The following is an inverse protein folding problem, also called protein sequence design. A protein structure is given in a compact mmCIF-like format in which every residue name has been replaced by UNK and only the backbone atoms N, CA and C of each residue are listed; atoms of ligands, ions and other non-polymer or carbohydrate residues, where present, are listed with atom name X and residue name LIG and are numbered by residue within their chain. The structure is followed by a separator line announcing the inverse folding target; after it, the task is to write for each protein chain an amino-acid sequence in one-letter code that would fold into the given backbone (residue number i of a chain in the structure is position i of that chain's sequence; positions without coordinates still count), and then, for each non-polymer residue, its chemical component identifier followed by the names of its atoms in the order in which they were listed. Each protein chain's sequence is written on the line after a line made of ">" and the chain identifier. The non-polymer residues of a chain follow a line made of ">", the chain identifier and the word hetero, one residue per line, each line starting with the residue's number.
data_IF_217203180195
#
_entry.id   IF_217203180195
#
_cell.length_a   1.000
_cell.length_b   1.000
_cell.length_c   1.000
_cell.angle_alpha   90.00
_cell.angle_beta   90.00
_cell.angle_gamma   90.00
#
_symmetry.space_group_name_H-M   'P 1'
#
loop_
_entity.id
_entity.type
_entity.pdbx_description
1 polymer ?
#
# COMPACT_ATOMS: atom_id res chain seq x y z
N UNK A 1 17.44 -10.88 8.14
CA UNK A 1 17.71 -10.98 6.94
C UNK A 1 18.44 -12.27 6.35
N UNK A 2 17.56 -13.41 5.93
CA UNK A 2 17.55 -14.29 5.06
C UNK A 2 18.13 -14.36 4.21
N UNK A 3 19.70 -14.33 4.37
CA UNK A 3 20.73 -14.63 2.91
C UNK A 3 20.09 -16.14 2.14
N UNK A 4 19.37 -15.61 1.16
CA UNK A 4 19.06 -17.13 0.00
C UNK A 4 20.52 -17.55 0.33
N UNK A 5 20.82 -19.22 0.27
CA UNK A 5 21.92 -19.47 0.58
C UNK A 5 22.59 -19.88 -0.87
N UNK A 6 23.79 -18.68 -0.90
CA UNK A 6 24.44 -18.97 -2.38
C UNK A 6 25.20 -20.37 -2.28
N UNK A 7 25.20 -20.56 -3.12
CA UNK A 7 26.31 -21.64 -3.60
C UNK A 7 27.48 -21.46 -3.40
N UNK A 8 28.13 -20.75 -3.29
CA UNK A 8 29.70 -19.81 -3.07
C UNK A 8 29.93 -20.33 -1.43
N UNK A 9 28.36 -19.52 -0.59
CA UNK A 9 28.29 -19.93 1.27
C UNK A 9 28.38 -21.41 1.73
N UNK A 10 27.48 -22.35 0.61
CA UNK A 10 27.50 -23.67 0.64
C UNK A 10 28.63 -24.43 1.08
N UNK A 11 29.33 -23.77 -0.59
CA UNK A 11 30.41 -24.37 -0.14
C UNK A 11 31.59 -24.04 0.40
N UNK A 12 31.47 -22.72 1.22
CA UNK A 12 32.55 -22.09 1.90
C UNK A 12 33.74 -21.49 1.55
N UNK A 13 33.71 -20.87 -0.34
CA UNK A 13 34.14 -20.10 -0.48
C UNK A 13 33.51 -18.94 -0.99
N UNK A 14 35.03 -18.24 -1.27
CA UNK A 14 34.50 -17.03 -1.76
C UNK A 14 34.11 -17.25 -3.62
N UNK A 15 33.64 -15.76 -3.72
CA UNK A 15 32.56 -15.25 -5.25
C UNK A 15 33.94 -15.43 -6.55
N UNK A 16 34.96 -14.87 -5.54
CA UNK A 16 36.84 -14.96 -7.09
C UNK A 16 37.32 -16.18 -7.05
N UNK A 17 36.77 -17.49 -5.91
CA UNK A 17 37.24 -18.68 -5.83
C UNK A 17 37.89 -19.16 -7.68
N UNK A 18 38.98 -19.63 -7.33
CA UNK A 18 39.43 -20.41 -8.58
C UNK A 18 38.75 -21.54 -8.84
N UNK A 19 38.59 -22.12 -9.54
CA UNK A 19 37.85 -23.62 -10.49
C UNK A 19 38.48 -24.96 -9.28
N UNK A 20 39.71 -24.97 -8.94
CA UNK A 20 40.40 -26.11 -8.36
C UNK A 20 39.59 -25.50 -7.31
N UNK A 21 40.01 -24.35 -6.59
CA UNK A 21 39.46 -24.00 -4.86
C UNK A 21 38.27 -24.32 -4.89
N UNK A 22 37.33 -24.32 -5.90
CA UNK A 22 35.60 -25.02 -5.69
C UNK A 22 36.09 -26.28 -5.67
N UNK A 23 36.53 -27.35 -6.59
CA UNK A 23 37.11 -28.31 -6.26
C UNK A 23 37.80 -29.13 -5.06
N UNK A 24 38.55 -28.52 -4.56
CA UNK A 24 38.97 -28.95 -3.22
C UNK A 24 37.89 -28.55 -1.78
N UNK A 25 37.17 -27.49 -1.88
CA UNK A 25 35.88 -27.51 -0.85
C UNK A 25 35.13 -27.83 -1.26
N UNK A 26 34.81 -28.62 -2.30
CA UNK A 26 32.92 -29.24 -2.29
C UNK A 26 34.26 -30.98 -1.91
N UNK A 27 35.57 -31.40 -1.99
CA UNK A 27 35.68 -32.80 -1.51
C UNK A 27 35.49 -32.82 0.11
N UNK A 28 36.69 -31.88 0.20
CA UNK A 28 36.22 -31.58 2.22
C UNK A 28 34.71 -31.53 2.61
N UNK A 29 34.14 -30.93 2.33
CA UNK A 29 32.27 -30.80 2.51
C UNK A 29 31.38 -32.32 1.96
N UNK A 30 31.71 -33.13 0.99
CA UNK A 30 31.08 -34.00 0.64
C UNK A 30 32.09 -35.05 1.66
N UNK A 31 33.09 -35.06 1.99
CA UNK A 31 33.99 -35.87 2.72
C UNK A 31 33.29 -35.74 4.71
N UNK A 32 33.14 -34.34 5.13
CA UNK A 32 32.27 -34.51 6.35
C UNK A 32 30.81 -34.52 6.43
N UNK A 33 30.15 -34.43 5.13
CA UNK A 33 28.27 -34.68 5.32
C UNK A 33 28.27 -36.14 4.29
N UNK A 34 29.17 -36.64 4.53
CA UNK A 34 29.10 -38.42 3.89
C UNK A 34 27.97 -39.15 4.50
N UNK A 35 26.93 -39.55 3.65
CA UNK A 35 25.70 -40.28 5.08
C UNK A 35 25.96 -41.76 5.94
N UNK A 36 27.41 -41.51 4.57
CA UNK A 36 28.18 -42.81 6.17
C UNK A 36 28.59 -42.37 7.32
N UNK A 37 29.03 -41.37 7.73
CA UNK A 37 29.67 -40.38 8.51
C UNK A 37 28.81 -40.17 9.66
N UNK A 38 27.49 -39.24 8.77
CA UNK A 38 26.62 -38.26 8.95
C UNK A 38 25.78 -38.72 8.86
N UNK A 39 24.37 -39.45 9.20
CA UNK A 39 22.82 -40.03 8.44
C UNK A 39 22.22 -38.89 8.29
N UNK A 40 22.47 -37.60 9.01
CA UNK A 40 21.44 -36.41 9.36
C UNK A 40 22.26 -35.56 7.82
N UNK A 41 22.85 -35.53 7.68
CA UNK A 41 23.52 -34.78 6.55
C UNK A 41 23.12 -34.89 4.89
N UNK A 42 22.47 -35.44 4.60
CA UNK A 42 21.93 -36.42 3.45
C UNK A 42 21.15 -34.71 2.57
N UNK A 43 20.26 -34.14 3.27
CA UNK A 43 19.44 -32.81 3.02
C UNK A 43 20.92 -31.87 2.46
N UNK A 44 21.89 -31.80 3.55
CA UNK A 44 22.79 -30.60 3.37
C UNK A 44 23.98 -30.88 1.91
N UNK A 45 23.91 -32.53 1.71
CA UNK A 45 25.42 -33.07 0.89
C UNK A 45 24.17 -33.05 -0.41
N UNK A 46 23.04 -32.91 -1.02
CA UNK A 46 22.34 -32.43 -2.08
C UNK A 46 22.84 -31.67 -2.06
N UNK A 47 22.21 -30.45 -1.47
CA UNK A 47 22.69 -28.81 -1.62
C UNK A 47 23.86 -28.68 -1.98
N UNK A 48 25.23 -29.59 -1.61
CA UNK A 48 26.39 -28.62 -1.72
C UNK A 48 26.90 -29.86 -3.16
N UNK A 49 26.24 -31.09 -3.46
CA UNK A 49 26.22 -31.25 -4.85
C UNK A 49 25.86 -30.47 -5.61
N UNK A 50 24.70 -30.23 -5.80
CA UNK A 50 24.06 -29.16 -6.04
C UNK A 50 24.75 -27.75 -6.74
N UNK A 51 25.28 -27.42 -5.66
CA UNK A 51 26.05 -26.17 -5.83
C UNK A 51 27.50 -26.76 -6.66
N UNK A 52 28.20 -27.62 -6.43
CA UNK A 52 29.05 -27.70 -7.35
C UNK A 52 28.80 -28.51 -8.99
N UNK A 53 27.38 -28.63 -8.99
CA UNK A 53 26.97 -28.97 -10.32
C UNK A 53 27.28 -27.32 -11.13
N UNK A 54 26.50 -26.76 -10.47
CA UNK A 54 26.38 -25.14 -10.63
C UNK A 54 27.66 -24.60 -11.21
N UNK A 55 28.34 -24.65 -9.89
CA UNK A 55 29.73 -23.52 -9.78
C UNK A 55 30.99 -24.24 -10.63
N UNK A 56 31.12 -26.01 -11.18
CA UNK A 56 32.20 -26.91 -11.36
C UNK A 56 32.08 -26.48 -12.93
N UNK A 57 31.44 -26.39 -13.35
CA UNK A 57 30.75 -26.12 -15.18
C UNK A 57 31.20 -24.37 -15.52
N UNK A 58 32.14 -23.92 -16.39
CA UNK A 58 32.18 -22.48 -16.61
C UNK A 58 31.46 -21.90 -17.12
N UNK A 59 30.21 -22.41 -18.10
CA UNK A 59 29.36 -22.00 -18.70
C UNK A 59 28.26 -21.77 -17.43
N UNK A 60 27.63 -22.59 -16.77
CA UNK A 60 26.65 -22.77 -15.58
C UNK A 60 27.13 -21.70 -14.71
N UNK A 61 28.68 -21.69 -14.91
CA UNK A 61 28.78 -20.67 -13.24
C UNK A 61 28.75 -19.27 -13.71
N UNK A 62 28.93 -18.81 -15.01
CA UNK A 62 28.62 -17.46 -15.52
C UNK A 62 27.34 -17.08 -15.88
N UNK A 63 26.31 -17.90 -16.42
CA UNK A 63 24.91 -17.65 -16.33
C UNK A 63 24.25 -17.81 -14.75
N UNK A 64 25.10 -18.56 -13.47
CA UNK A 64 24.47 -18.04 -12.19
C UNK A 64 25.23 -16.85 -11.89
N UNK A 65 25.93 -16.56 -11.78
CA UNK A 65 27.09 -15.36 -11.67
C UNK A 65 26.24 -13.71 -12.22
N UNK A 66 25.63 -14.25 -13.47
CA UNK A 66 25.00 -12.89 -14.23
C UNK A 66 23.37 -12.81 -13.54
N UNK A 67 22.78 -13.99 -13.42
CA UNK A 67 21.57 -13.86 -12.39
C UNK A 67 21.53 -13.44 -11.21
N UNK A 68 23.01 -13.51 -10.19
CA UNK A 68 23.13 -13.30 -9.13
C UNK A 68 23.34 -11.84 -8.99
N UNK A 69 24.24 -11.11 -10.24
CA UNK A 69 24.48 -9.57 -10.50
C UNK A 69 23.12 -9.40 -10.60
N UNK A 70 21.84 -9.31 -11.00
CA UNK A 70 21.07 -9.06 -11.19
C UNK A 70 19.80 -8.81 -10.20
N UNK A 71 20.34 -9.59 -9.09
CA UNK A 71 19.23 -10.10 -8.44
C UNK A 71 20.17 -8.90 -7.39
N UNK A 72 21.03 -8.90 -6.86
CA UNK A 72 22.30 -7.93 -6.29
C UNK A 72 21.50 -6.29 -6.48
N UNK A 73 21.08 -5.96 -7.72
CA UNK A 73 21.17 -4.76 -8.49
C UNK A 73 22.33 -4.16 -8.47
N UNK A 74 23.90 -4.61 -8.50
CA UNK A 74 24.75 -4.37 -9.58
C UNK A 74 25.11 -4.86 -10.47
N UNK A 75 24.79 -3.61 -11.66
CA UNK A 75 25.39 -3.75 -13.21
C UNK A 75 26.44 -4.54 -13.23
N UNK A 76 26.33 -5.75 -13.84
CA UNK A 76 27.58 -6.01 -13.99
C UNK A 76 28.66 -5.37 -14.93
N UNK A 77 29.75 -5.21 -14.74
CA UNK A 77 30.90 -4.36 -15.16
C UNK A 77 31.21 -5.31 -17.05
N UNK A 78 31.19 -4.50 -17.52
CA UNK A 78 31.61 -5.46 -19.15
C UNK A 78 32.50 -5.91 -19.02
N UNK A 79 32.71 -7.56 -19.23
CA UNK A 79 33.63 -8.19 -19.82
C UNK A 79 34.13 -7.83 -21.12
N UNK A 80 35.91 -7.30 -21.12
CA UNK A 80 36.33 -6.50 -22.00
C UNK A 80 36.37 -7.77 -22.92
N UNK A 81 35.65 -7.59 -23.76
CA UNK A 81 36.19 -7.91 -25.08
C UNK A 81 35.78 -7.25 -26.28
N UNK A 82 36.42 -7.25 -27.91
CA UNK A 82 35.87 -6.46 -28.49
C UNK A 82 35.57 -4.95 -28.60
N UNK A 83 36.78 -4.82 -28.33
CA UNK A 83 37.36 -3.34 -28.94
C UNK A 83 38.86 -3.35 -29.22
N UNK A 84 39.21 -3.78 -30.67
CA UNK A 84 40.51 -3.27 -31.92
C UNK A 84 39.98 -2.85 -32.53
N UNK A 85 40.15 -1.99 -32.53
CA UNK A 85 40.91 -0.53 -33.81
C UNK A 85 41.94 0.05 -33.57
N UNK A 86 42.92 0.42 -34.15
CA UNK A 86 43.92 0.96 -34.43
C UNK A 86 44.57 2.21 -33.73
N UNK A 87 45.08 2.75 -33.28
CA UNK A 87 46.58 3.90 -32.51
C UNK A 87 46.02 4.90 -31.60
N UNK A 88 47.41 5.17 -31.66
CA UNK A 88 49.01 5.59 -31.85
C UNK A 88 49.17 6.12 -30.14
N UNK A 89 50.75 5.67 -30.29
CA UNK A 89 51.95 5.60 -29.25
C UNK A 89 51.62 6.95 -28.36
N UNK A 90 52.17 6.83 -26.97
CA UNK A 90 52.95 7.70 -26.85
C UNK A 90 53.40 7.59 -25.31
N UNK A 91 54.39 7.61 -24.50
CA UNK A 91 54.61 8.11 -23.02
C UNK A 91 55.16 7.46 -21.65
N UNK A 92 56.15 7.01 -21.97
CA UNK A 92 57.02 6.45 -20.62
C UNK A 92 56.75 7.65 -19.32
N UNK A 93 57.08 6.64 -18.49
CA UNK A 93 57.75 7.22 -17.50
C UNK A 93 57.52 6.56 -15.71
N UNK A 94 58.17 5.97 -14.95
CA UNK A 94 58.65 5.52 -13.97
C UNK A 94 58.30 5.35 -12.61
N UNK A 95 58.22 4.37 -12.04
CA UNK A 95 58.38 4.20 -10.81
C UNK A 95 59.31 5.13 -9.75
N UNK A 96 59.27 5.13 -8.56
CA UNK A 96 59.63 3.85 -7.73
C UNK A 96 58.85 3.44 -6.06
N UNK A 97 59.27 2.94 -5.66
CA UNK A 97 59.06 2.53 -3.95
C UNK A 97 58.84 0.88 -3.26
N UNK A 98 60.20 0.52 -3.21
CA UNK A 98 60.02 -0.78 -2.56
C UNK A 98 60.53 -0.83 -1.02
N UNK A 99 60.67 -1.55 -0.30
CA UNK A 99 61.48 -2.92 -0.11
C UNK A 99 60.70 -4.32 0.73
N UNK A 100 61.90 -5.10 0.16
CA UNK A 100 61.53 -6.38 0.43
C UNK A 100 61.84 -6.98 1.69
N UNK A 101 61.95 -8.31 2.50
CA UNK A 101 63.01 -9.70 2.49
C UNK A 101 62.50 -10.40 2.20
N UNK A 102 62.84 -11.28 1.45
CA UNK A 102 64.15 -12.21 1.55
C UNK A 102 63.46 -13.76 1.36
N UNK A 103 64.24 -14.89 1.09
CA UNK A 103 63.84 -15.83 0.18
C UNK A 103 64.31 -17.91 0.88
N UNK A 104 63.74 -18.72 -0.02
CA UNK A 104 63.89 -20.00 -0.28
C UNK A 104 63.53 -20.96 0.49
N UNK A 105 64.08 -22.41 0.29
CA UNK A 105 64.41 -22.71 -0.92
C UNK A 105 63.40 -23.61 -1.51
N UNK A 106 63.88 -23.37 -3.01
CA UNK A 106 63.53 -24.74 -4.06
C UNK A 106 64.30 -26.34 -3.68
N UNK A 107 63.03 -27.32 -4.28
CA UNK A 107 63.44 -28.33 -3.99
C UNK A 107 62.72 -28.91 -5.25
N UNK A 108 63.76 -29.18 -6.91
CA UNK A 108 63.32 -29.57 -7.86
C UNK A 108 63.35 -31.33 -7.76
N UNK A 109 62.77 -31.55 -8.55
CA UNK A 109 62.56 -33.55 -9.17
C UNK A 109 61.86 -34.28 -8.79
N UNK A 110 60.90 -35.03 -8.87
CA UNK A 110 60.78 -35.44 -9.99
C UNK A 110 60.42 -37.00 -10.20
N UNK A 111 58.82 -36.88 -10.54
CA UNK A 111 58.69 -38.48 -10.98
C UNK A 111 57.34 -38.71 -11.18
N UNK A 112 57.12 -38.58 -12.24
CA UNK A 112 55.80 -39.30 -12.96
C UNK A 112 54.38 -39.23 -12.50
N UNK A 113 53.68 -38.01 -13.20
CA UNK A 113 52.36 -37.65 -12.40
C UNK A 113 51.67 -38.96 -13.70
N UNK A 114 50.85 -39.97 -13.36
CA UNK A 114 50.01 -40.68 -13.75
C UNK A 114 49.09 -39.76 -14.30
N UNK A 115 48.47 -39.95 -15.41
CA UNK A 115 47.10 -39.18 -15.31
C UNK A 115 45.87 -39.79 -14.27
N UNK A 116 45.74 -38.74 -13.36
CA UNK A 116 44.37 -39.43 -12.28
C UNK A 116 43.49 -39.28 -13.08
N UNK A 117 42.70 -40.43 -12.98
CA UNK A 117 41.43 -40.92 -13.88
C UNK A 117 40.20 -40.04 -13.62
N UNK A 118 39.61 -39.45 -14.95
CA UNK A 118 38.84 -38.93 -15.38
C UNK A 118 37.55 -39.50 -14.63
N UNK A 119 37.19 -40.56 -14.02
CA UNK A 119 36.06 -41.10 -13.94
C UNK A 119 35.77 -41.65 -12.30
N UNK A 120 36.98 -41.57 -11.40
CA UNK A 120 36.93 -42.47 -10.24
C UNK A 120 35.66 -41.69 -9.24
N UNK A 121 34.75 -40.36 -9.77
CA UNK A 121 33.76 -39.88 -8.93
C UNK A 121 32.91 -40.73 -10.29
N UNK A 122 32.88 -41.21 -11.27
CA UNK A 122 31.88 -41.62 -11.66
C UNK A 122 31.51 -42.65 -11.42
N UNK A 123 32.23 -43.76 -11.09
CA UNK A 123 32.37 -45.26 -10.71
C UNK A 123 31.85 -45.52 -9.47
N UNK A 124 32.27 -44.72 -8.31
CA UNK A 124 31.68 -44.58 -7.16
C UNK A 124 30.26 -44.02 -7.31
N UNK A 125 29.26 -42.76 -7.97
CA UNK A 125 28.27 -43.08 -7.76
C UNK A 125 27.56 -43.96 -8.80
N UNK A 126 27.90 -44.39 -9.50
CA UNK A 126 27.58 -46.14 -10.63
C UNK A 126 27.52 -46.86 -9.45
N UNK A 127 28.15 -47.15 -8.20
CA UNK A 127 28.22 -47.94 -7.22
C UNK A 127 26.99 -48.01 -6.30
N UNK A 128 26.55 -46.68 -6.03
CA UNK A 128 25.61 -46.13 -5.22
C UNK A 128 24.12 -46.63 -5.67
N UNK A 129 24.40 -46.19 -7.34
CA UNK A 129 22.79 -46.44 -7.75
C UNK A 129 22.42 -48.04 -7.90
N UNK A 130 23.46 -49.15 -8.29
CA UNK A 130 23.56 -50.40 -7.86
C UNK A 130 22.84 -51.53 -6.75
N UNK A 131 23.15 -50.45 -5.58
CA UNK A 131 22.78 -51.57 -4.24
C UNK A 131 23.51 -52.74 -3.84
N UNK A 132 24.79 -52.65 -4.39
CA UNK A 132 25.13 -53.90 -3.63
C UNK A 132 26.82 -53.53 -2.90
N UNK A 133 26.48 -53.46 -1.66
CA UNK A 133 27.38 -53.63 -0.41
C UNK A 133 27.17 -54.77 0.34
N UNK A 134 27.63 -56.16 -0.08
CA UNK A 134 28.38 -57.04 0.50
C UNK A 134 30.01 -57.56 0.38
N UNK A 135 30.70 -57.15 1.49
CA UNK A 135 32.03 -57.27 1.24
C UNK A 135 33.13 -57.22 2.25
N UNK A 136 33.22 -58.60 2.81
CA UNK A 136 34.11 -58.56 3.97
C UNK A 136 34.81 -57.51 4.52
N UNK A 137 34.77 -58.05 6.28
CA UNK A 137 35.54 -57.56 7.04
C UNK A 137 36.17 -59.04 7.88
N UNK A 138 37.65 -59.24 8.17
CA UNK A 138 38.48 -60.34 8.22
C UNK A 138 37.99 -60.49 9.87
N UNK A 139 38.68 -61.61 10.04
CA UNK A 139 39.09 -62.47 11.34
C UNK A 139 39.92 -61.95 12.27
N UNK A 140 39.60 -61.03 13.55
CA UNK A 140 40.07 -60.76 14.27
C UNK A 140 39.44 -61.29 16.08
N UNK A 141 40.66 -61.93 16.40
CA UNK A 141 39.99 -62.93 17.91
C UNK A 141 39.92 -62.40 19.30
N UNK A 142 39.25 -62.62 19.89
CA UNK A 142 39.83 -62.21 21.35
C UNK A 142 38.53 -61.26 22.00
N UNK A 143 37.75 -61.63 22.28
CA UNK A 143 36.84 -61.18 23.53
C UNK A 143 35.60 -62.44 24.15
N UNK A 144 36.66 -63.26 25.20
CA UNK A 144 35.59 -64.14 26.17
C UNK A 144 34.83 -63.29 26.92
N UNK A 145 33.32 -62.96 27.30
CA UNK A 145 32.63 -63.28 28.44
C UNK A 145 31.60 -63.89 28.97
N UNK A 146 31.39 -65.07 29.35
CA UNK A 146 30.49 -64.60 30.35
C UNK A 146 28.92 -65.81 29.78
N UNK A 147 29.18 -67.16 29.41
CA UNK A 147 28.38 -68.24 30.33
C UNK A 147 28.77 -69.31 30.64
N UNK A 148 29.08 -69.42 31.61
CA UNK A 148 29.42 -70.56 32.61
C UNK A 148 29.31 -70.70 34.11
N UNK A 149 28.58 -71.40 34.67
CA UNK A 149 28.26 -71.10 36.33
C UNK A 149 26.96 -71.55 36.44
N UNK A 150 27.00 -72.28 37.49
CA UNK A 150 25.53 -73.32 38.10
C UNK A 150 24.88 -72.33 38.81
N UNK A 151 23.61 -72.61 39.18
CA UNK A 151 22.40 -72.01 40.38
C UNK A 151 21.27 -71.74 40.30
N UNK A 152 20.21 -72.44 40.28
CA UNK A 152 18.94 -72.15 40.76
C UNK A 152 18.14 -70.87 40.45
N UNK A 153 17.82 -71.03 39.24
CA UNK A 153 16.45 -70.88 38.51
C UNK A 153 16.24 -71.30 36.91
N UNK A 154 15.47 -71.94 36.77
CA UNK A 154 14.71 -72.44 35.68
C UNK A 154 13.56 -71.00 35.15
N UNK A 155 14.52 -70.13 34.52
CA UNK A 155 13.48 -69.23 33.51
C UNK A 155 14.54 -69.96 32.52
N UNK A 156 13.40 -70.25 31.13
CA UNK A 156 14.27 -71.54 30.06
C UNK A 156 14.70 -70.09 29.23
N UNK A 157 15.96 -70.17 28.75
CA UNK A 157 16.33 -69.43 27.79
C UNK A 157 14.73 -68.81 26.58
N UNK A 158 13.59 -69.62 26.65
CA UNK A 158 13.14 -69.18 25.98
C UNK A 158 11.86 -67.75 26.69
N UNK A 159 11.81 -68.14 27.99
CA UNK A 159 12.06 -66.97 28.39
C UNK A 159 12.35 -65.42 28.17
N UNK A 160 14.20 -65.68 28.87
CA UNK A 160 14.48 -64.89 28.00
C UNK A 160 14.93 -64.15 27.03
N UNK A 161 15.14 -65.07 25.84
CA UNK A 161 14.54 -65.00 25.06
C UNK A 161 12.80 -63.95 24.61
N UNK A 162 12.10 -64.65 24.69
CA UNK A 162 10.78 -63.70 24.85
C UNK A 162 10.56 -62.50 25.34
N UNK A 163 11.40 -62.61 26.55
CA UNK A 163 11.40 -60.96 27.16
C UNK A 163 11.91 -60.15 26.43
N UNK A 164 13.32 -60.49 26.00
CA UNK A 164 14.28 -59.74 24.87
C UNK A 164 13.43 -59.87 23.54
N UNK A 165 12.48 -60.02 22.99
CA UNK A 165 11.66 -60.14 21.85
C UNK A 165 10.79 -58.98 22.37
N UNK A 166 10.19 -58.83 23.90
CA UNK A 166 9.03 -57.64 23.90
C UNK A 166 9.69 -56.53 24.52
N UNK A 167 11.16 -56.67 24.66
CA UNK A 167 11.90 -55.39 25.07
C UNK A 167 12.18 -54.76 23.74
N UNK A 168 12.60 -55.61 22.61
CA UNK A 168 13.14 -54.85 21.15
C UNK A 168 11.56 -54.16 20.73
N UNK A 169 10.53 -54.97 20.76
CA UNK A 169 9.57 -54.66 20.54
C UNK A 169 8.61 -53.32 21.14
N UNK A 170 8.88 -53.25 22.18
CA UNK A 170 8.86 -52.12 23.38
C UNK A 170 9.59 -50.42 22.65
N UNK A 171 10.74 -51.36 22.43
CA UNK A 171 11.95 -50.29 22.15
C UNK A 171 11.45 -50.04 20.98
N UNK A 172 10.85 -51.00 19.85
CA UNK A 172 10.55 -49.65 18.61
C UNK A 172 9.27 -49.37 18.69
N UNK A 173 8.12 -49.53 19.54
CA UNK A 173 6.96 -48.69 19.87
C UNK A 173 7.78 -47.50 20.41
N UNK A 174 8.61 -46.83 20.96
CA UNK A 174 8.83 -46.01 21.60
C UNK A 174 9.68 -45.42 20.89
N UNK A 175 10.28 -46.02 19.71
CA UNK A 175 11.08 -45.55 19.07
C UNK A 175 10.15 -44.75 17.45
N UNK A 176 8.89 -45.22 17.34
CA UNK A 176 7.72 -45.08 16.28
C UNK A 176 7.01 -43.94 16.78
N UNK A 177 7.07 -43.91 17.83
CA UNK A 177 6.28 -42.92 18.97
C UNK A 177 7.31 -41.80 19.03
N UNK A 178 8.45 -41.46 19.01
CA UNK A 178 9.37 -40.62 18.70
C UNK A 178 9.45 -39.93 17.90
N UNK A 179 9.24 -40.92 16.35
CA UNK A 179 9.14 -40.66 15.52
C UNK A 179 7.65 -39.55 14.77
N UNK A 180 6.78 -40.43 15.86
CA UNK A 180 5.65 -39.43 15.32
C UNK A 180 5.63 -38.39 16.18
N UNK A 181 6.07 -38.11 16.78
CA UNK A 181 5.82 -37.05 17.99
C UNK A 181 7.18 -35.63 17.66
N UNK A 182 8.07 -36.00 16.44
CA UNK A 182 8.64 -35.40 15.94
C UNK A 182 8.02 -34.87 14.52
N UNK A 183 7.56 -35.65 13.76
CA UNK A 183 6.50 -35.60 12.30
C UNK A 183 5.86 -34.18 12.76
N UNK A 184 4.88 -34.87 14.25
CA UNK A 184 4.27 -33.48 14.65
C UNK A 184 4.54 -32.52 15.00
N UNK A 185 5.85 -32.31 15.54
CA UNK A 185 6.51 -30.59 15.99
C UNK A 185 7.16 -30.56 14.14
N UNK A 186 7.50 -30.50 13.39
CA UNK A 186 7.88 -30.02 12.35
C UNK A 186 6.63 -29.54 11.69
N UNK A 187 5.51 -30.32 11.95
CA UNK A 187 4.10 -29.67 11.25
C UNK A 187 3.40 -28.52 11.95
N UNK A 188 3.51 -28.58 13.10
CA UNK A 188 3.52 -27.48 14.05
C UNK A 188 4.72 -25.69 14.00
N UNK A 189 6.01 -26.40 13.55
CA UNK A 189 6.84 -25.45 13.88
C UNK A 189 6.65 -24.73 11.95
N UNK A 190 6.32 -25.51 10.72
CA UNK A 190 5.96 -25.10 9.74
C UNK A 190 4.51 -24.50 9.57
N UNK A 191 3.71 -24.51 10.55
CA UNK A 191 2.32 -24.09 10.67
C UNK A 191 3.23 -22.81 11.34
N UNK A 192 3.66 -22.48 12.28
CA UNK A 192 4.02 -21.05 12.66
C UNK A 192 4.85 -20.35 11.96
N UNK A 193 6.16 -21.48 11.22
CA UNK A 193 6.83 -20.41 9.92
C UNK A 193 5.64 -19.95 8.93
N UNK A 194 4.46 -20.45 8.76
CA UNK A 194 3.53 -19.92 7.69
C UNK A 194 2.98 -18.79 8.76
N UNK A 195 1.94 -18.71 9.47
CA UNK A 195 1.33 -17.65 10.37
C UNK A 195 3.01 -16.30 10.44
N UNK A 196 3.87 -16.58 10.48
CA UNK A 196 5.28 -15.34 10.71
C UNK A 196 5.35 -15.00 9.82
N UNK A 197 5.45 -15.78 8.34
CA UNK A 197 5.19 -14.91 7.14
C UNK A 197 3.89 -14.61 6.53
N UNK A 198 2.91 -15.16 7.14
CA UNK A 198 1.49 -14.31 6.57
C UNK A 198 1.59 -12.44 7.74
N UNK A 199 2.03 -12.61 9.22
CA UNK A 199 2.11 -11.73 9.79
C UNK A 199 3.25 -10.24 8.93
N UNK A 200 4.45 -10.92 8.52
CA UNK A 200 5.00 -10.21 7.54
C UNK A 200 4.57 -9.42 6.33
N UNK A 201 4.21 -10.44 5.65
CA UNK A 201 3.32 -9.96 4.42
C UNK A 201 2.30 -9.21 4.99
N UNK A 202 1.69 -9.12 5.85
CA UNK A 202 0.67 -8.07 6.64
C UNK A 202 1.18 -6.69 6.53
N UNK A 203 2.49 -7.04 7.69
CA UNK A 203 3.61 -5.81 7.63
C UNK A 203 3.84 -4.91 7.06
N UNK A 204 4.41 -5.63 5.62
CA UNK A 204 5.01 -5.04 4.09
C UNK A 204 3.96 -4.65 3.66
N UNK A 205 2.07 -5.26 3.37
CA UNK A 205 1.10 -4.61 2.91
C UNK A 205 1.11 -3.38 3.61
N UNK A 206 0.65 -3.59 5.25
CA UNK A 206 0.61 -2.19 5.29
C UNK A 206 1.31 -0.89 5.33
N UNK A 207 2.94 -1.02 5.12
CA UNK A 207 3.59 -0.47 5.10
C UNK A 207 3.36 0.38 3.48
N UNK A 208 3.04 -0.41 2.76
CA UNK A 208 2.80 -0.21 1.39
C UNK A 208 2.19 0.33 1.26
N UNK A 209 0.77 0.43 1.85
CA UNK A 209 -0.65 1.33 2.30
C UNK A 209 -0.17 2.45 2.58
N UNK A 210 0.42 2.87 4.08
CA UNK A 210 1.06 3.61 4.20
C UNK A 210 1.80 5.04 3.00
N UNK A 211 2.66 4.11 2.68
CA UNK A 211 3.63 4.69 1.68
C UNK A 211 2.50 5.33 0.25
N UNK A 212 1.66 4.46 0.33
CA UNK A 212 0.13 4.84 -1.34
C UNK A 212 -0.18 6.30 -0.34
N UNK A 213 -0.68 5.99 0.78
CA UNK A 213 -1.63 7.30 0.95
C UNK A 213 -0.54 8.14 1.36
N UNK A 214 0.46 8.05 2.16
CA UNK A 214 1.87 9.63 1.92
C UNK A 214 1.88 9.89 0.62
N UNK A 215 2.21 9.00 -0.84
CA UNK A 215 1.96 9.49 -2.02
C UNK A 215 1.07 10.19 -2.71
N UNK A 216 -0.08 9.78 -2.06
CA UNK A 216 -1.62 10.30 -2.48
C UNK A 216 -2.01 11.17 -1.43
N UNK A 217 -1.51 11.69 -0.60
CA UNK A 217 -1.72 13.02 0.15
C UNK A 217 -0.48 14.10 -0.41
N UNK A 218 0.89 13.42 -0.87
CA UNK A 218 1.68 14.80 -1.54
C UNK A 218 1.30 14.88 -2.76
N UNK A 219 0.73 14.03 -3.67
CA UNK A 219 -0.31 14.63 -4.87
C UNK A 219 -1.16 15.55 -4.77
N UNK A 220 -2.00 15.56 -3.64
CA UNK A 220 -3.09 16.00 -3.22
C UNK A 220 -2.96 16.89 -2.84
N UNK A 221 -1.53 17.53 -2.22
CA UNK A 221 -1.08 18.54 -1.67
C UNK A 221 -1.03 19.45 -2.36
N UNK A 222 0.15 18.84 -3.47
CA UNK A 222 0.77 19.51 -4.97
C UNK A 222 -0.46 19.85 -5.89
N UNK A 223 -1.83 19.11 -6.13
CA UNK A 223 -2.76 19.73 -6.91
C UNK A 223 -3.09 20.59 -6.00
N UNK A 224 -3.68 20.93 -4.57
CA UNK A 224 -4.38 22.03 -3.78
C UNK A 224 -3.28 23.27 -4.21
N UNK A 225 -1.69 23.41 -4.07
CA UNK A 225 -0.95 24.40 -4.43
C UNK A 225 -1.12 24.91 -5.41
N UNK A 226 -1.21 24.02 -6.89
CA UNK A 226 -1.33 24.09 -8.26
C UNK A 226 -2.58 24.77 -8.49
N UNK A 227 -4.05 24.48 -7.93
CA UNK A 227 -4.77 25.30 -8.14
C UNK A 227 -5.13 26.28 -7.13
N UNK A 228 -4.26 26.46 -6.01
CA UNK A 228 -4.06 27.66 -5.77
C UNK A 228 -3.05 28.83 -6.12
N UNK A 229 -2.47 28.33 -7.23
CA UNK A 229 -1.34 29.25 -7.69
C UNK A 229 -2.21 29.69 -9.02
N UNK A 230 -3.12 28.87 -9.83
CA UNK A 230 -3.86 29.48 -10.60
C UNK A 230 -5.13 30.13 -10.65
N UNK A 231 -5.60 30.50 -9.04
CA UNK A 231 -6.49 30.97 -8.77
C UNK A 231 -5.85 32.12 -8.53
N UNK A 232 -4.66 32.32 -7.68
CA UNK A 232 -3.95 33.44 -7.19
C UNK A 232 -3.49 34.16 -8.70
N UNK A 233 -3.50 33.43 -9.81
CA UNK A 233 -2.82 33.86 -11.09
C UNK A 233 -4.10 34.38 -11.60
N UNK A 234 -5.51 33.95 -11.31
CA UNK A 234 -6.36 34.37 -12.06
C UNK A 234 -6.80 35.98 -11.28
N UNK A 235 -6.98 35.47 -10.15
CA UNK A 235 -7.10 37.20 -9.00
C UNK A 235 -6.25 38.29 -9.54
N UNK A 236 -4.41 38.07 -10.15
CA UNK A 236 -4.09 38.76 -10.03
C UNK A 236 -4.16 39.65 -11.58
N UNK A 237 -4.56 38.78 -12.72
CA UNK A 237 -5.03 38.83 -13.85
C UNK A 237 -6.53 40.38 -14.14
N UNK A 238 -7.05 39.54 -13.13
CA UNK A 238 -8.55 40.26 -12.86
C UNK A 238 -7.88 41.53 -12.34
N UNK A 239 -7.61 42.13 -11.41
CA UNK A 239 -6.53 43.08 -10.75
C UNK A 239 -5.77 43.84 -11.63
N UNK A 240 -5.27 43.53 -12.63
CA UNK A 240 -4.44 44.04 -13.46
C UNK A 240 -5.84 44.45 -14.68
N UNK A 241 -6.32 44.00 -14.89
CA UNK A 241 -7.48 44.04 -15.78
C UNK A 241 -8.66 45.29 -15.25
N UNK A 242 -8.80 45.18 -14.02
CA UNK A 242 -9.38 46.61 -13.08
C UNK A 242 -8.19 47.68 -13.22
N UNK A 243 -7.33 47.47 -13.07
CA UNK A 243 -6.27 48.72 -12.76
C UNK A 243 -6.71 49.66 -14.66
N UNK A 244 -6.52 48.70 -15.27
CA UNK A 244 -6.99 49.41 -16.82
C UNK A 244 -8.34 49.61 -17.28
N UNK A 245 -9.14 49.40 -16.68
CA UNK A 245 -10.50 49.81 -16.49
C UNK A 245 -10.40 51.06 -16.18
N UNK A 246 -10.01 51.17 -14.86
CA UNK A 246 -10.25 52.48 -13.63
C UNK A 246 -9.44 53.83 -14.53
N UNK A 247 -8.08 53.35 -15.17
CA UNK A 247 -8.13 54.41 -15.59
C UNK A 247 -8.32 54.45 -17.54
N UNK A 248 -8.66 53.96 -17.54
CA UNK A 248 -9.55 54.22 -18.84
C UNK A 248 -11.17 55.21 -18.37
N UNK A 249 -11.68 55.07 -17.19
CA UNK A 249 -12.70 55.57 -16.84
C UNK A 249 -12.03 56.91 -16.43
N UNK A 250 -10.82 56.59 -15.66
CA UNK A 250 -10.17 58.33 -15.40
C UNK A 250 -10.23 59.36 -16.92
N UNK A 251 -10.17 58.52 -17.99
CA UNK A 251 -9.63 59.69 -18.85
C UNK A 251 -10.64 60.01 -19.22
N UNK A 252 -11.61 59.04 -19.74
CA UNK A 252 -13.27 59.20 -20.04
C UNK A 252 -13.78 60.71 -19.47
N UNK A 253 -13.44 60.72 -17.76
CA UNK A 253 -14.09 61.79 -17.07
C UNK A 253 -13.63 62.39 -17.86
N UNK A 254 -11.59 62.75 -17.39
CA UNK A 254 -11.11 63.98 -18.07
C UNK A 254 -11.72 64.55 -19.20
N UNK A 255 -12.13 63.93 -20.36
CA UNK A 255 -12.52 64.12 -21.36
C UNK A 255 -14.45 64.89 -21.27
N UNK A 256 -14.96 64.21 -20.51
CA UNK A 256 -16.31 64.55 -19.91
C UNK A 256 -16.09 66.09 -19.33
N UNK A 257 -15.46 66.21 -18.05
CA UNK A 257 -14.90 67.47 -17.57
C UNK A 257 -14.67 68.63 -18.59
N UNK A 258 -13.58 68.20 -19.73
CA UNK A 258 -13.21 69.19 -20.76
C UNK A 258 -14.15 69.55 -21.90
N UNK A 259 -15.27 68.35 -22.34
CA UNK A 259 -16.60 68.83 -22.74
C UNK A 259 -17.54 69.99 -21.89
N UNK A 260 -17.90 69.73 -20.78
CA UNK A 260 -18.11 70.43 -19.95
C UNK A 260 -17.99 72.10 -19.76
N UNK A 261 -16.61 72.19 -19.78
CA UNK A 261 -16.26 73.09 -19.93
C UNK A 261 -16.31 74.34 -20.87
N UNK A 262 -15.68 73.35 -22.11
CA UNK A 262 -15.93 73.99 -23.09
C UNK A 262 -18.04 74.44 -23.41
N UNK A 263 -18.18 73.69 -22.77
CA UNK A 263 -19.75 73.98 -23.02
C UNK A 263 -20.47 75.13 -21.90
N UNK A 264 -19.68 74.94 -21.06
CA UNK A 264 -20.04 75.93 -19.95
C UNK A 264 -19.66 77.79 -20.66
N UNK A 265 -17.93 77.56 -21.53
CA UNK A 265 -17.63 78.89 -22.22
C UNK A 265 -18.66 79.55 -23.26
N UNK A 266 -19.37 78.27 -24.39
CA UNK A 266 -20.47 78.62 -24.99
C UNK A 266 -21.75 78.97 -24.18
N UNK A 267 -22.34 78.78 -23.24
CA UNK A 267 -22.93 79.09 -22.44
C UNK A 267 -22.95 80.80 -22.33
N UNK A 268 -21.91 80.72 -21.91
CA UNK A 268 -21.42 82.28 -21.62
C UNK A 268 -21.35 83.04 -22.66
N UNK A 269 -20.21 82.70 -23.49
CA UNK A 269 -20.46 83.46 -24.99
C UNK A 269 -22.22 83.87 -25.43
N UNK A 270 -22.99 83.06 -25.50
CA UNK A 270 -24.54 82.51 -25.73
C UNK A 270 -24.93 84.25 -25.04
N UNK A 271 -24.44 83.83 -23.53
CA UNK A 271 -25.03 85.22 -22.93
C UNK A 271 -24.43 86.34 -23.16
N UNK A 272 -23.50 86.66 -23.90
CA UNK A 272 -22.91 88.32 -23.48
C UNK A 272 -23.67 88.51 -25.08
N UNK A 273 -23.36 87.42 -26.07
CA UNK A 273 -24.01 88.05 -27.19
C UNK A 273 -25.73 88.38 -27.06
N UNK A 274 -26.24 87.59 -26.34
CA UNK A 274 -27.48 88.01 -26.44
C UNK A 274 -27.88 89.63 -25.51
N UNK A 275 -26.76 89.54 -24.66
CA UNK A 275 -27.10 91.28 -23.62
C UNK A 275 -26.52 91.96 -24.66
N UNK A 276 -25.35 91.86 -25.48
CA UNK A 276 -25.16 92.44 -26.82
C UNK A 276 -26.11 92.65 -27.61
N UNK A 277 -27.05 92.18 -28.43
CA UNK A 277 -28.40 92.05 -29.26
C UNK A 277 -29.32 92.69 -28.62
N UNK A 278 -29.33 93.04 -27.07
CA UNK A 278 -30.50 93.27 -26.47
C UNK A 278 -29.71 94.94 -26.19
N UNK A 279 -28.64 95.26 -26.21
CA UNK A 279 -27.58 96.40 -26.14
C UNK A 279 -28.16 97.27 -27.18
N UNK A 280 -27.87 96.38 -28.66
CA UNK A 280 -28.14 97.22 -30.12
C UNK A 280 -29.21 97.10 -29.88
N UNK A 281 -30.43 96.61 -30.09
CA UNK A 281 -31.79 96.99 -29.96
C UNK A 281 -32.49 98.28 -28.89
N UNK A 282 -31.86 98.27 -28.58
CA UNK A 282 -31.68 99.48 -27.33
C UNK A 282 -31.52 100.68 -28.28
N UNK A 283 -30.62 100.45 -28.21
CA UNK A 283 -29.26 101.67 -29.45
C UNK A 283 -30.16 102.04 -30.43
N UNK A 284 -31.13 101.35 -31.01
CA UNK A 284 -31.89 101.21 -32.17
C UNK A 284 -32.99 101.77 -31.99
N UNK A 285 -33.92 101.27 -30.58
CA UNK A 285 -34.90 102.26 -30.56
C UNK A 285 -34.55 103.92 -30.58
N UNK A 286 -32.99 103.87 -29.17
CA UNK A 286 -33.10 105.25 -29.27
C UNK A 286 -32.56 106.23 -30.42
N UNK A 287 -32.34 105.39 -31.79
CA UNK A 287 -31.38 106.25 -32.84
C UNK A 287 -33.22 106.32 -34.12
N UNK A 288 -34.24 105.51 -33.29
CA UNK A 288 -35.12 105.91 -34.21
C UNK A 288 -36.17 107.47 -33.84
N UNK A 289 -35.13 108.27 -32.85
CA UNK A 289 -35.82 109.67 -32.73
C UNK A 289 -34.86 110.76 -33.24
N UNK A 290 -33.95 110.44 -34.34
CA UNK A 290 -32.97 111.52 -34.45
C UNK A 290 -32.79 111.32 -36.12
N UNK A 291 -32.38 112.40 -37.16
CA UNK A 291 -32.43 112.79 -38.48
C UNK A 291 -31.70 111.79 -39.38
N UNK A 292 -31.33 112.16 -40.79
CA UNK A 292 -32.34 110.46 -41.38
C UNK A 292 -31.21 109.59 -42.40
N UNK A 293 -29.91 110.36 -43.09
CA UNK A 293 -29.67 109.58 -44.00
C UNK A 293 -27.83 109.03 -43.57
N UNK A 294 -27.04 109.43 -42.54
CA UNK A 294 -26.12 108.45 -41.94
C UNK A 294 -26.80 107.55 -41.06
N UNK A 295 -27.70 107.65 -40.07
CA UNK A 295 -28.47 106.80 -39.72
C UNK A 295 -28.98 105.21 -40.79
N UNK A 296 -29.03 104.87 -41.30
CA UNK A 296 -29.91 104.14 -42.32
C UNK A 296 -28.29 103.21 -42.39
N UNK A 297 -27.36 103.91 -42.93
CA UNK A 297 -25.81 103.05 -43.33
C UNK A 297 -25.70 102.36 -41.28
N UNK A 298 -25.88 103.35 -40.37
CA UNK A 298 -25.80 102.54 -38.83
C UNK A 298 -27.00 101.42 -38.89
N UNK A 299 -27.84 101.81 -39.02
CA UNK A 299 -29.02 100.69 -38.73
C UNK A 299 -28.51 99.20 -39.81
N UNK A 300 -28.05 99.28 -40.60
CA UNK A 300 -28.01 98.00 -41.63
C UNK A 300 -26.93 97.56 -41.37
N UNK A 301 -25.69 98.50 -41.16
CA UNK A 301 -24.64 97.22 -40.03
C UNK A 301 -24.95 96.84 -38.56
N UNK A 302 -25.92 97.54 -37.73
CA UNK A 302 -26.38 97.23 -36.56
C UNK A 302 -26.73 95.73 -36.70
N UNK A 303 -28.51 95.69 -37.97
CA UNK A 303 -28.64 94.44 -38.60
C UNK A 303 -27.87 93.71 -39.03
N UNK A 304 -27.10 93.55 -39.79
CA UNK A 304 -26.34 92.78 -40.56
C UNK A 304 -25.47 92.17 -38.72
N UNK A 305 -24.82 92.76 -37.66
CA UNK A 305 -24.45 92.19 -36.95
C UNK A 305 -25.41 91.75 -36.06
N UNK A 306 -26.49 92.06 -35.77
CA UNK A 306 -27.41 91.21 -35.30
C UNK A 306 -27.90 90.18 -35.67
N UNK A 307 -27.94 90.07 -36.68
CA UNK A 307 -28.01 88.98 -38.11
C UNK A 307 -27.10 87.78 -37.74
N UNK A 308 -25.53 88.22 -37.28
CA UNK A 308 -24.29 87.67 -37.33
C UNK A 308 -24.30 86.58 -36.22
N UNK A 309 -25.33 87.48 -34.75
CA UNK A 309 -25.09 87.03 -33.78
C UNK A 309 -26.13 86.22 -33.65
N UNK A 310 -27.54 86.63 -34.00
CA UNK A 310 -28.90 85.64 -34.13
C UNK A 310 -28.00 84.03 -34.88
N UNK A 311 -27.19 84.22 -35.61
CA UNK A 311 -26.49 82.65 -36.24
C UNK A 311 -25.73 82.41 -35.65
N UNK A 312 -24.60 82.83 -34.47
CA UNK A 312 -24.08 82.40 -34.05
C UNK A 312 -24.32 81.89 -32.70
N UNK A 313 -25.83 82.06 -31.85
CA UNK A 313 -26.96 81.69 -30.90
C UNK A 313 -27.19 80.38 -31.59
N UNK A 314 -27.74 80.42 -32.83
CA UNK A 314 -27.89 79.11 -33.20
C UNK A 314 -27.16 77.96 -33.56
N UNK A 315 -26.30 78.63 -33.65
CA UNK A 315 -24.90 77.27 -33.49
C UNK A 315 -24.80 77.04 -32.12
N UNK A 316 -24.63 77.87 -31.46
CA UNK A 316 -24.31 77.25 -30.11
C UNK A 316 -25.57 76.73 -29.11
N UNK A 317 -27.19 76.62 -29.68
CA UNK A 317 -27.78 75.85 -29.40
C UNK A 317 -28.24 74.53 -29.93
N UNK A 318 -27.57 74.24 -30.79
CA UNK A 318 -27.79 73.26 -32.00
C UNK A 318 -26.41 72.34 -30.97
N UNK A 319 -25.00 72.98 -30.51
CA UNK A 319 -24.30 72.26 -29.61
C UNK A 319 -24.39 71.62 -28.60
N UNK A 320 -25.79 72.61 -27.78
CA UNK A 320 -25.87 71.83 -26.16
C UNK A 320 -26.70 70.73 -27.01
N UNK A 321 -27.58 71.02 -27.44
CA UNK A 321 -28.57 69.41 -27.96
C UNK A 321 -27.82 68.59 -28.34
N UNK A 322 -26.94 68.66 -29.34
CA UNK A 322 -26.36 67.45 -29.15
C UNK A 322 -25.39 67.28 -28.20
N UNK A 323 -24.90 67.88 -27.43
CA UNK A 323 -24.21 67.60 -25.96
C UNK A 323 -25.09 66.68 -25.03
N UNK A 324 -26.72 67.03 -24.89
CA UNK A 324 -27.42 66.82 -24.35
C UNK A 324 -27.86 65.59 -24.69
N UNK A 325 -27.51 65.05 -25.93
CA UNK A 325 -27.89 63.70 -26.47
C UNK A 325 -27.25 62.82 -25.96
N UNK A 326 -25.89 63.19 -25.91
CA UNK A 326 -24.64 62.04 -25.77
C UNK A 326 -24.65 62.12 -24.09
N UNK A 327 -25.04 62.75 -23.46
CA UNK A 327 -25.61 62.60 -22.25
C UNK A 327 -26.71 61.58 -21.69
N UNK A 328 -27.68 61.88 -22.84
CA UNK A 328 -28.85 61.09 -22.38
C UNK A 328 -28.53 60.05 -22.86
N UNK A 329 -27.80 59.42 -23.70
CA UNK A 329 -27.01 58.31 -24.34
C UNK A 329 -25.77 57.39 -23.33
N UNK A 330 -25.13 58.44 -22.78
CA UNK A 330 -24.48 57.93 -21.10
C UNK A 330 -25.16 57.14 -20.34
N UNK A 331 -26.40 58.27 -19.93
CA UNK A 331 -27.35 58.23 -18.74
C UNK A 331 -27.74 56.62 -18.86
N UNK A 332 -28.49 56.35 -20.64
CA UNK A 332 -29.11 54.75 -20.78
C UNK A 332 -28.00 53.58 -21.08
N UNK A 333 -27.22 54.35 -20.98
CA UNK A 333 -26.09 53.32 -20.94
C UNK A 333 -25.31 51.96 -19.61
N UNK A 334 -25.20 53.44 -18.59
CA UNK A 334 -25.17 53.04 -17.43
C UNK A 334 -26.10 52.26 -16.95
N UNK A 335 -27.35 52.95 -17.20
CA UNK A 335 -28.93 52.25 -16.16
C UNK A 335 -28.86 50.86 -16.96
N UNK A 336 -28.41 50.38 -18.43
CA UNK A 336 -28.52 49.17 -18.56
C UNK A 336 -27.38 48.18 -17.79
N UNK A 337 -26.05 48.67 -17.87
CA UNK A 337 -25.68 48.36 -16.92
C UNK A 337 -25.54 47.87 -15.32
N UNK A 338 -26.14 48.70 -14.89
CA UNK A 338 -26.83 48.81 -13.39
C UNK A 338 -27.74 47.30 -13.95
N UNK A 339 -28.95 47.22 -14.39
CA UNK A 339 -29.84 46.44 -14.65
C UNK A 339 -28.70 45.07 -15.16
N UNK A 340 -27.95 44.87 -15.65
CA UNK A 340 -27.04 44.14 -16.20
C UNK A 340 -26.62 43.20 -14.68
N UNK A 341 -25.87 44.13 -13.78
CA UNK A 341 -25.37 43.63 -12.60
C UNK A 341 -26.59 43.18 -11.59
N UNK A 342 -27.91 43.74 -11.68
CA UNK A 342 -29.01 43.36 -11.10
C UNK A 342 -29.20 41.79 -11.25
N UNK A 343 -29.23 41.22 -12.65
CA UNK A 343 -29.58 40.34 -13.28
C UNK A 343 -28.38 39.32 -13.30
N UNK A 344 -27.04 39.30 -13.21
CA UNK A 344 -26.44 38.56 -12.69
C UNK A 344 -26.42 38.47 -11.23
N UNK A 345 -26.33 39.38 -10.20
CA UNK A 345 -26.76 39.23 -8.85
C UNK A 345 -27.88 38.43 -8.37
N UNK A 346 -28.95 38.20 -9.40
CA UNK A 346 -30.23 37.34 -9.28
C UNK A 346 -29.86 36.01 -9.22
N UNK A 347 -29.43 36.11 -10.76
CA UNK A 347 -28.76 34.69 -11.01
C UNK A 347 -27.91 33.82 -10.14
N UNK A 348 -27.51 34.54 -10.05
CA UNK A 348 -26.37 33.91 -8.72
C UNK A 348 -26.88 33.35 -7.13
N UNK A 349 -28.22 34.43 -6.72
CA UNK A 349 -28.37 34.05 -5.86
C UNK A 349 -29.52 32.81 -6.04
N UNK A 350 -30.48 32.79 -7.40
CA UNK A 350 -30.76 31.57 -7.97
C UNK A 350 -30.37 30.01 -8.01
N UNK A 351 -29.02 30.30 -8.45
CA UNK A 351 -27.80 28.80 -8.59
C UNK A 351 -27.66 28.85 -7.36
N UNK A 352 -27.31 29.49 -6.43
CA UNK A 352 -27.33 28.99 -4.45
C UNK A 352 -28.24 28.55 -4.45
N UNK A 353 -29.57 29.11 -4.35
CA UNK A 353 -30.93 28.63 -3.79
C UNK A 353 -30.76 27.13 -4.45
N UNK A 354 -30.98 26.75 -5.92
CA UNK A 354 -31.03 25.70 -6.62
C UNK A 354 -30.13 24.41 -5.83
N UNK A 355 -28.52 24.54 -5.87
CA UNK A 355 -27.60 24.30 -5.16
C UNK A 355 -27.87 24.12 -4.02
N UNK A 356 -28.49 24.64 -2.94
CA UNK A 356 -28.90 24.69 -1.69
C UNK A 356 -30.05 23.31 -1.90
N UNK A 357 -30.67 23.39 -2.57
CA UNK A 357 -32.22 22.32 -2.38
C UNK A 357 -31.42 21.19 -3.22
N UNK A 358 -30.75 20.90 -4.20
CA UNK A 358 -29.97 19.60 -4.42
C UNK A 358 -28.82 19.44 -3.38
N UNK A 359 -28.25 19.91 -2.87
CA UNK A 359 -27.46 19.32 -1.64
C UNK A 359 -28.40 18.66 -0.68
N UNK A 360 -29.68 19.32 -0.54
CA UNK A 360 -30.29 19.17 1.13
C UNK A 360 -31.83 17.78 0.57
N UNK A 361 -31.48 17.54 -0.97
CA UNK A 361 -32.06 16.20 -1.71
C UNK A 361 -31.02 15.16 -1.43
N UNK A 362 -30.10 15.02 -2.15
CA UNK A 362 -28.76 14.77 -1.91
C UNK A 362 -28.53 14.01 -0.39
N UNK A 363 -28.85 14.90 0.67
CA UNK A 363 -28.52 14.68 1.83
C UNK A 363 -29.84 13.88 2.27
N UNK A 364 -30.83 14.37 2.10
CA UNK A 364 -32.01 13.01 2.85
C UNK A 364 -32.11 12.11 1.81
N UNK A 365 -31.66 12.07 0.86
CA UNK A 365 -31.22 10.47 0.41
C UNK A 365 -30.57 9.57 0.63
N UNK A 366 -29.13 10.25 1.17
CA UNK A 366 -27.76 9.68 1.88
C UNK A 366 -28.51 9.07 3.19
N UNK A 367 -29.57 10.16 4.06
CA UNK A 367 -29.83 9.95 5.67
C UNK A 367 -30.93 8.86 5.32
N UNK A 368 -31.82 8.05 4.08
CA UNK A 368 -32.55 7.14 3.72
C UNK A 368 -32.04 6.03 3.63
N UNK A 369 -30.89 6.17 3.01
CA UNK A 369 -29.96 5.03 2.63
C UNK A 369 -29.94 4.33 3.78
N UNK A 370 -28.84 5.66 4.67
CA UNK A 370 -28.45 4.72 5.52
C UNK A 370 -29.16 4.47 6.81
N UNK A 371 -30.15 5.11 7.01
CA UNK A 371 -31.69 4.71 8.41
C UNK A 371 -31.72 3.37 7.26
N UNK A 372 -32.52 2.85 6.10
CA UNK A 372 -32.72 1.41 5.36
C UNK A 372 -31.46 0.86 5.74
N UNK A 373 -30.26 0.86 5.67
CA UNK A 373 -29.36 0.01 6.00
C UNK A 373 -29.49 -0.13 7.45
N UNK A 374 -29.15 0.94 8.27
CA UNK A 374 -29.35 0.85 10.23
C UNK A 374 -30.69 -0.23 10.29
N UNK A 375 -31.72 -0.26 9.95
CA UNK A 375 -33.05 -0.70 10.11
C UNK A 375 -32.35 -2.65 9.32
N UNK A 376 -31.94 -2.64 8.06
CA UNK A 376 -31.38 -3.94 7.98
C UNK A 376 -30.53 -4.78 8.76
N UNK A 377 -29.97 -3.68 9.33
CA UNK A 377 -28.67 -4.09 10.33
C UNK A 377 -29.17 -4.39 11.84
N UNK A 378 -30.40 -4.04 12.46
CA UNK A 378 -30.78 -4.21 13.24
C UNK A 378 -32.17 -5.32 13.14
N UNK A 379 -32.69 -5.80 11.90
CA UNK A 379 -33.58 -6.89 11.63
C UNK A 379 -32.51 -8.26 11.34
N UNK A 380 -31.73 -8.22 11.20
CA UNK A 380 -30.82 -9.16 11.21
C UNK A 380 -30.11 -9.57 12.37
N UNK A 381 -29.50 -8.73 13.30
CA UNK A 381 -29.16 -8.84 14.98
C UNK A 381 -30.18 -9.36 15.73
N UNK A 382 -31.71 -8.64 15.12
CA UNK A 382 -32.86 -9.50 15.93
C UNK A 382 -33.08 -10.90 15.70
N UNK A 383 -33.12 -11.42 14.23
CA UNK A 383 -33.07 -12.68 14.10
C UNK A 383 -32.08 -13.60 14.10
N UNK A 384 -30.69 -12.94 14.50
CA UNK A 384 -29.69 -13.74 15.25
C UNK A 384 -29.62 -13.84 16.97
N UNK A 385 -30.32 -13.03 17.09
CA UNK A 385 -30.45 -13.20 18.50
C UNK A 385 -31.77 -13.88 18.73
N UNK A 386 -32.94 -13.72 17.90
CA UNK A 386 -34.04 -15.13 18.32
C UNK A 386 -32.90 -16.43 17.93
N UNK A 387 -32.44 -16.62 16.90
CA UNK A 387 -31.25 -17.96 16.72
C UNK A 387 -30.51 -18.48 17.97
N UNK A 388 -30.40 -17.58 18.53
CA UNK A 388 -29.26 -17.84 20.01
C UNK A 388 -29.99 -18.42 20.88
N UNK A 389 -31.35 -17.53 21.18
CA UNK A 389 -32.49 -17.58 22.00
C UNK A 389 -32.92 -19.34 22.07
N UNK A 390 -33.51 -19.33 20.64
CA UNK A 390 -33.75 -20.80 20.33
C UNK A 390 -33.20 -21.57 20.40
N UNK A 391 -31.49 -21.79 20.21
CA UNK A 391 -30.57 -22.69 20.26
C UNK A 391 -30.33 -22.67 22.16
N UNK A 392 -30.60 -21.92 22.90
CA UNK A 392 -30.66 -21.83 24.62
C UNK A 392 -31.88 -22.70 24.76
N UNK A 393 -32.55 -22.33 25.01
CA UNK A 393 -33.85 -23.32 25.23
C UNK A 393 -33.57 -24.13 24.93
N UNK A 394 -33.10 -24.85 23.16
CA UNK A 394 -32.97 -26.14 23.10
C UNK A 394 -31.98 -26.94 24.65
N UNK A 395 -30.86 -25.66 24.62
CA UNK A 395 -29.83 -27.05 25.78
C UNK A 395 -30.07 -26.58 26.64
N UNK A 396 -31.35 -25.68 27.32
CA UNK A 396 -32.03 -26.24 28.79
C UNK A 396 -33.13 -27.31 28.68
N UNK A 397 -33.73 -27.39 27.28
CA UNK A 397 -35.19 -28.29 27.52
C UNK A 397 -34.02 -29.67 27.87
N UNK A 398 -32.91 -29.44 27.04
CA UNK A 398 -31.81 -31.04 26.84
C UNK A 398 -31.26 -31.57 28.23
N UNK A 399 -30.53 -30.32 29.16
CA UNK A 399 -30.34 -30.56 30.37
C UNK A 399 -31.21 -30.53 31.13
N UNK A 400 -32.60 -30.27 31.12
CA UNK A 400 -33.95 -30.79 31.93
C UNK A 400 -34.17 -31.85 31.56
N UNK A 401 -34.14 -32.67 30.73
CA UNK A 401 -34.36 -34.36 30.35
C UNK A 401 -33.07 -35.16 31.01
N UNK A 402 -32.06 -34.69 30.99
CA UNK A 402 -30.40 -35.10 31.54
C UNK A 402 -30.85 -34.98 33.39
N UNK A 403 -31.57 -34.09 33.71
CA UNK A 403 -31.64 -34.05 34.96
C UNK A 403 -33.16 -35.10 35.61
N UNK A 404 -34.06 -35.10 34.59
CA UNK A 404 -35.47 -35.86 34.70
C UNK A 404 -34.74 -37.05 34.48
N UNK A 405 -33.67 -37.80 33.73
CA UNK A 405 -33.15 -39.33 33.50
C UNK A 405 -31.93 -39.44 34.91
N UNK A 406 -31.87 -38.52 35.34
CA UNK A 406 -30.84 -38.72 36.41
C UNK A 406 -31.65 -39.52 37.63
N UNK A 407 -32.98 -37.89 37.93
CA UNK A 407 -33.74 -38.35 39.04
C UNK A 407 -34.19 -40.04 38.68
N UNK A 408 -35.12 -40.20 37.57
CA UNK A 408 -35.21 -41.36 37.28
C UNK A 408 -34.66 -42.73 37.19
N UNK A 409 -33.45 -42.51 37.08
CA UNK A 409 -32.43 -43.61 37.97
C UNK A 409 -31.95 -43.49 39.42
N UNK A 410 -32.31 -42.42 40.04
CA UNK A 410 -31.90 -42.28 41.35
C UNK A 410 -33.34 -43.01 41.87
N UNK A 411 -34.45 -42.83 41.62
CA UNK A 411 -35.89 -43.62 41.57
C UNK A 411 -35.73 -44.45 41.99
N UNK A 412 -35.10 -45.30 40.79
CA UNK A 412 -34.90 -47.03 40.39
C UNK A 412 -33.92 -47.62 41.22
N UNK A 413 -33.19 -46.65 41.80
CA UNK A 413 -31.68 -47.25 42.71
C UNK A 413 -32.42 -47.27 44.32
N UNK A 414 -33.41 -46.31 44.32
CA UNK A 414 -33.89 -46.39 46.10
C UNK A 414 -34.93 -46.90 45.78
N UNK A 415 -35.60 -47.39 45.39
CA UNK A 415 -36.16 -48.94 44.82
C UNK A 415 -35.86 -50.39 45.00
N UNK A 416 -34.98 -50.43 44.46
CA UNK A 416 -33.90 -51.29 44.16
C UNK A 416 -32.98 -51.74 45.74
N UNK A 417 -32.69 -50.51 46.27
CA UNK A 417 -32.41 -50.40 48.01
C UNK A 417 -33.47 -51.09 48.54
N UNK A 418 -34.59 -50.30 48.75
CA UNK A 418 -35.69 -50.90 49.43
C UNK A 418 -36.19 -52.24 49.26
N UNK A 419 -36.27 -52.77 48.21
CA UNK A 419 -36.64 -54.17 47.67
C UNK A 419 -35.15 -54.94 48.15
N UNK A 420 -34.16 -54.74 48.31
CA UNK A 420 -33.37 -55.38 48.87
C UNK A 420 -33.27 -55.15 50.35
N UNK A 421 -33.51 -53.98 51.07
CA UNK A 421 -33.90 -53.98 52.05
C UNK A 421 -34.82 -54.99 52.97
N UNK A 422 -36.07 -54.62 52.30
CA UNK A 422 -37.18 -55.52 52.61
C UNK A 422 -37.30 -56.63 52.61
N UNK A 423 -36.49 -57.82 51.69
CA UNK A 423 -35.69 -58.63 51.77
C UNK A 423 -35.05 -58.91 52.81
N UNK A 424 -33.41 -58.27 53.35
CA UNK A 424 -32.94 -58.39 54.17
C UNK A 424 -33.73 -58.38 55.78
N UNK A 425 -34.75 -57.63 55.80
CA UNK A 425 -35.51 -57.87 56.86
C UNK A 425 -36.53 -59.08 56.94
N UNK A 426 -37.00 -59.21 55.67
CA UNK A 426 -37.87 -60.72 55.92
C UNK A 426 -37.12 -61.58 56.17
N UNK A 427 -35.75 -62.04 55.73
CA UNK A 427 -34.60 -62.57 56.53
C UNK A 427 -34.68 -62.84 57.46
N UNK A 428 -34.16 -61.37 58.27
CA UNK A 428 -34.07 -61.57 59.43
C UNK A 428 -35.66 -61.87 60.29
N UNK A 429 -36.48 -61.55 59.70
CA UNK A 429 -38.06 -62.42 60.62
C UNK A 429 -37.89 -63.83 60.26
N UNK A 430 -37.69 -64.46 59.05
CA UNK A 430 -37.64 -65.66 59.25
C UNK A 430 -36.76 -66.31 59.84
N UNK A 431 -35.27 -65.94 60.11
CA UNK A 431 -34.13 -66.42 61.11
C UNK A 431 -34.87 -66.49 62.55
N UNK A 432 -35.28 -65.47 62.85
CA UNK A 432 -36.03 -65.23 64.46
C UNK A 432 -37.30 -66.48 64.56
N UNK A 433 -37.65 -66.87 63.73
CA UNK A 433 -38.92 -67.56 63.39
C UNK A 433 -38.79 -69.13 63.56
N UNK A 434 -37.58 -69.55 63.15
CA UNK A 434 -37.33 -70.78 62.98
C UNK A 434 -37.24 -71.63 61.72
N UNK A 435 -38.18 -70.45 61.03
CA UNK A 435 -38.86 -71.14 59.20
C UNK A 435 -37.45 -71.76 58.28
N UNK A 436 -37.48 -72.84 57.56
CA UNK A 436 -36.35 -72.97 56.72
C UNK A 436 -36.30 -72.23 55.46
N UNK A 437 -35.33 -71.50 55.32
CA UNK A 437 -34.92 -70.44 54.58
C UNK A 437 -34.24 -71.56 53.07
N UNK A 438 -35.27 -71.36 52.17
CA UNK A 438 -35.09 -71.56 50.31
C UNK A 438 -33.78 -70.17 49.98
N UNK A 439 -32.28 -70.73 49.54
CA UNK A 439 -31.79 -69.94 49.09
C UNK A 439 -32.10 -69.41 47.84
N UNK A 440 -32.75 -70.24 47.00
CA UNK A 440 -32.45 -70.20 45.30
C UNK A 440 -34.09 -69.12 45.00
N UNK A 441 -34.70 -68.66 45.86
CA UNK A 441 -35.48 -67.50 46.06
C UNK A 441 -34.88 -66.28 45.98
N UNK A 442 -33.93 -66.08 46.72
CA UNK A 442 -33.37 -65.07 47.12
C UNK A 442 -32.21 -63.70 46.16
N UNK A 443 -31.83 -65.66 44.81
CA UNK A 443 -30.84 -64.18 44.16
C UNK A 443 -31.56 -63.15 43.47
N UNK A 444 -30.88 -62.27 43.34
CA UNK A 444 -31.12 -60.86 42.95
C UNK A 444 -31.31 -60.63 41.40
#
# INVERSE_FOLDING_TARGET
>A
MHKQQDYYTLLGVSRTASKDGIREAYKLRALELHPDKNPEGEAVFKLVLNAYQVLGSPTKRMKYDQEMALRDGRRPAPTAAWRQGPRPTRGKNSSPGAPNPAPAPSFSDGASRKPVDENLFEDIYKQYQKGTYGGSVPIGKDYKDGFRGAGANQQSFSEWFKRKQEELRQAEEVFKAKLDYAKKLEVEEKRRAEEWRRLQQQREREREEELERARAQREWEGELLRREKETAARIRKAEEEKVKLDAYTEVQKKQQEHLDAHLRDLAMMKKELEDERRRLAAERELARQESTDQQEARRERQKKREEEMALELQRAEAKIEVALAHQADYEAYEREREEQRLRDENARKLEEEYRRQTNLHEEETQRQFNAAQEEARRKASEELDGKRRAILEQLVKERQRHQDDVEAMRRETDRIEAEMQAKLDALRKAKKSGKPINLDEWKL
#
